data_IF_590159858952
#
_entry.id   IF_590159858952
#
_cell.length_a   1.000
_cell.length_b   1.000
_cell.length_c   1.000
_cell.angle_alpha   90.00
_cell.angle_beta   90.00
_cell.angle_gamma   90.00
#
_symmetry.space_group_name_H-M   'P 1'
#
loop_
_entity.id
_entity.type
_entity.pdbx_description
1 polymer ?
#
# COMPACT_ATOMS: atom_id res chain seq x y z
N UNK A 1 14.28 -18.39 -13.13
CA UNK A 1 13.82 -18.14 -11.48
C UNK A 1 12.85 -17.06 -12.16
N UNK A 2 11.00 -17.92 -12.33
CA UNK A 2 10.16 -16.85 -12.56
C UNK A 2 9.67 -15.82 -11.92
N UNK A 3 8.85 -15.07 -12.77
CA UNK A 3 7.69 -14.14 -12.15
C UNK A 3 7.62 -14.25 -10.33
N UNK A 4 8.07 -13.16 -9.75
CA UNK A 4 7.65 -12.66 -8.37
C UNK A 4 6.53 -12.10 -8.78
N UNK A 5 5.18 -12.76 -8.94
CA UNK A 5 3.98 -12.50 -9.39
C UNK A 5 3.82 -12.28 -7.53
N UNK A 6 3.59 -10.78 -7.56
CA UNK A 6 2.90 -11.09 -5.54
C UNK A 6 1.82 -11.32 -5.90
N UNK A 7 1.02 -12.38 -5.14
CA UNK A 7 -0.37 -12.87 -5.14
C UNK A 7 -1.09 -12.21 -4.87
N UNK A 8 -1.84 -11.34 -4.92
CA UNK A 8 -2.39 -10.54 -5.23
C UNK A 8 -4.11 -11.13 -4.34
N UNK A 9 -3.57 -11.10 -2.90
CA UNK A 9 -5.28 -11.83 -2.24
C UNK A 9 -5.76 -10.19 -2.11
N UNK A 10 -7.12 -11.21 -1.72
CA UNK A 10 -8.21 -9.92 -1.87
C UNK A 10 -8.12 -8.52 -0.73
N UNK A 11 -7.28 -8.66 0.02
CA UNK A 11 -7.01 -7.91 0.95
C UNK A 11 -6.60 -6.52 0.64
N UNK A 12 -5.19 -7.41 -0.48
CA UNK A 12 -3.82 -6.58 -1.14
C UNK A 12 -4.70 -5.58 -2.17
N UNK A 13 -5.56 -5.93 -3.08
CA UNK A 13 -6.53 -5.52 -4.12
C UNK A 13 -7.20 -4.64 -3.35
N UNK A 14 -8.11 -4.67 -2.23
CA UNK A 14 -8.51 -3.74 -1.51
C UNK A 14 -7.63 -2.52 -0.84
N UNK A 15 -6.26 -2.63 -0.38
CA UNK A 15 -5.51 -1.89 -0.37
C UNK A 15 -5.37 -0.93 -1.39
N UNK A 16 -4.62 -1.35 -2.38
CA UNK A 16 -4.52 -0.59 -3.84
C UNK A 16 -5.71 0.39 -4.24
N UNK A 17 -6.25 -0.52 -4.28
CA UNK A 17 -7.95 0.19 -4.65
C UNK A 17 -8.11 1.47 -3.81
N UNK A 18 -7.99 1.61 -2.71
CA UNK A 18 -8.05 2.89 -1.68
C UNK A 18 -6.82 3.34 -1.02
N UNK A 19 -5.37 3.04 -1.99
CA UNK A 19 -4.67 3.87 -1.90
C UNK A 19 -4.65 4.70 -2.78
N UNK A 20 -3.40 6.00 -2.86
CA UNK A 20 -2.91 6.89 -3.75
C UNK A 20 -1.88 6.26 -4.22
N UNK A 21 -1.58 4.81 -4.33
CA UNK A 21 -0.77 4.46 -5.02
C UNK A 21 -1.24 3.65 -6.35
N UNK A 22 -1.21 3.56 -7.39
CA UNK A 22 -2.16 3.20 -8.56
C UNK A 22 -1.42 1.78 -8.90
N UNK A 23 -2.18 0.77 -9.96
CA UNK A 23 -1.45 -0.62 -10.04
C UNK A 23 -0.64 -0.51 -10.89
N UNK A 24 0.03 0.79 -11.29
CA UNK A 24 0.73 0.70 -12.67
C UNK A 24 2.00 1.04 -11.86
N UNK A 25 1.81 2.15 -11.17
CA UNK A 25 2.78 2.69 -10.41
C UNK A 25 3.26 1.56 -9.07
N UNK A 26 2.80 0.38 -8.68
CA UNK A 26 2.70 -0.27 -7.70
C UNK A 26 3.83 -1.64 -8.83
N UNK A 27 3.24 -1.30 -10.09
CA UNK A 27 4.47 -2.77 -10.82
C UNK A 27 5.80 -2.30 -10.70
N UNK A 28 5.42 -0.55 -10.96
CA UNK A 28 7.58 -0.37 -11.38
C UNK A 28 7.98 -0.51 -10.23
N UNK A 29 7.12 0.28 -9.22
CA UNK A 29 7.59 -0.21 -7.29
C UNK A 29 8.06 -1.36 -7.36
N UNK A 30 7.48 -2.26 -7.77
CA UNK A 30 7.93 -3.83 -7.33
C UNK A 30 9.13 -4.29 -8.38
N UNK A 31 8.95 -3.88 -9.71
CA UNK A 31 10.70 -4.29 -10.35
C UNK A 31 11.56 -3.43 -9.94
N UNK A 32 11.45 -2.44 -9.14
CA UNK A 32 12.54 -1.30 -8.96
C UNK A 32 13.08 -1.93 -7.61
N UNK A 33 12.18 -2.39 -6.46
CA UNK A 33 12.50 -3.32 -5.31
C UNK A 33 13.25 -4.57 -5.48
N UNK A 34 12.29 -4.99 -6.25
CA UNK A 34 13.18 -6.50 -7.20
C UNK A 34 14.67 -6.30 -7.76
N UNK A 35 15.20 -5.32 -8.19
CA UNK A 35 16.32 -4.98 -8.57
C UNK A 35 16.23 -5.23 -10.30
N UNK A 36 15.05 -5.85 -11.05
CA UNK A 36 15.02 -5.79 -12.14
C UNK A 36 14.68 -5.06 -13.18
N UNK A 37 14.89 -5.78 -14.49
CA UNK A 37 15.38 -4.61 -15.53
C UNK A 37 13.68 -3.40 -15.95
N UNK A 38 13.95 -3.02 -16.51
CA UNK A 38 12.67 -2.04 -17.06
C UNK A 38 11.33 -3.02 -17.81
N UNK A 39 10.36 -2.94 -18.07
CA UNK A 39 9.75 -3.85 -18.49
C UNK A 39 10.05 -3.64 -20.17
N UNK A 40 10.25 -4.56 -21.04
CA UNK A 40 10.43 -4.15 -22.47
C UNK A 40 9.64 -3.56 -23.18
N UNK A 41 7.80 -3.70 -22.80
CA UNK A 41 6.82 -3.05 -23.07
C UNK A 41 6.75 -2.12 -23.21
N UNK A 42 7.01 -0.96 -22.52
CA UNK A 42 7.41 0.28 -22.75
C UNK A 42 8.43 0.95 -23.12
N UNK A 43 7.99 2.60 -23.15
CA UNK A 43 9.27 3.03 -23.65
C UNK A 43 9.89 3.43 -22.34
N UNK A 44 11.60 3.82 -22.55
CA UNK A 44 12.19 3.98 -21.60
C UNK A 44 11.80 5.38 -20.70
N UNK A 45 11.18 6.67 -21.35
CA UNK A 45 10.78 7.82 -20.83
C UNK A 45 9.73 7.25 -20.72
N UNK A 46 8.84 6.92 -20.63
CA UNK A 46 7.15 6.06 -19.92
C UNK A 46 7.78 5.72 -19.22
N UNK A 47 8.60 5.27 -18.54
CA UNK A 47 9.00 4.11 -17.47
C UNK A 47 9.72 5.25 -16.08
N UNK A 48 10.66 6.02 -16.49
CA UNK A 48 11.33 6.79 -15.66
C UNK A 48 10.05 8.12 -15.69
N UNK A 49 9.41 8.55 -16.12
CA UNK A 49 8.56 9.67 -16.22
C UNK A 49 7.23 8.94 -14.90
N UNK A 50 7.17 7.55 -14.87
CA UNK A 50 6.33 6.92 -14.14
C UNK A 50 6.91 6.67 -12.62
N UNK A 51 8.12 6.62 -12.55
CA UNK A 51 8.58 6.04 -11.70
C UNK A 51 9.14 7.60 -11.03
N UNK A 52 9.66 8.95 -11.64
CA UNK A 52 9.55 9.92 -11.15
C UNK A 52 7.80 10.65 -10.20
N UNK A 53 7.19 9.79 -10.89
CA UNK A 53 5.71 10.19 -10.15
C UNK A 53 5.87 9.56 -9.42
N UNK A 54 5.98 8.18 -9.20
CA UNK A 54 5.90 7.52 -8.28
C UNK A 54 6.77 8.02 -7.07
N UNK A 55 7.81 8.07 -7.19
CA UNK A 55 9.06 8.54 -6.05
C UNK A 55 8.06 10.51 -5.49
N UNK A 56 7.27 11.04 -6.14
CA UNK A 56 6.79 12.52 -6.11
C UNK A 56 5.52 11.99 -4.88
N UNK A 57 4.87 10.85 -5.49
CA UNK A 57 3.75 10.91 -4.04
C UNK A 57 3.96 10.08 -3.04
N UNK A 58 4.98 8.88 -3.04
CA UNK A 58 5.46 8.22 -1.81
C UNK A 58 6.10 9.57 -0.95
N UNK A 59 6.53 10.30 -1.46
CA UNK A 59 7.72 11.59 -0.77
C UNK A 59 6.03 12.61 -0.33
N UNK A 60 5.01 12.74 -0.96
CA UNK A 60 3.70 13.28 -0.24
C UNK A 60 2.84 12.73 0.87
N UNK A 61 2.72 11.27 0.54
CA UNK A 61 2.40 10.19 1.27
C UNK A 61 3.37 10.65 3.30
N UNK A 62 4.63 10.42 2.54
CA UNK A 62 5.33 10.80 3.92
C UNK A 62 5.08 11.94 4.86
N UNK A 63 5.15 13.08 3.85
CA UNK A 63 5.16 14.22 4.54
C UNK A 63 3.38 14.48 5.00
N UNK A 64 2.64 13.70 4.64
CA UNK A 64 1.47 13.53 5.24
C UNK A 64 1.10 13.32 6.39
N UNK A 65 1.82 12.19 5.98
CA UNK A 65 1.60 10.89 7.74
C UNK A 65 2.79 12.11 8.65
N UNK A 66 3.81 12.57 8.46
CA UNK A 66 4.44 13.52 9.56
C UNK A 66 3.48 14.65 9.91
N UNK A 67 2.91 15.37 8.81
CA UNK A 67 1.97 16.86 9.33
C UNK A 67 1.19 16.05 9.93
N UNK A 68 0.13 15.11 9.68
CA UNK A 68 -1.25 14.25 10.96
C UNK A 68 -0.42 13.95 12.24
N UNK A 69 0.59 13.72 12.42
CA UNK A 69 1.69 13.71 13.50
C UNK A 69 1.85 14.80 14.75
N UNK A 70 2.13 15.40 13.90
CA UNK A 70 2.65 17.21 14.49
C UNK A 70 1.39 17.49 14.87
N UNK A 71 0.32 17.61 14.36
CA UNK A 71 -0.98 18.35 14.36
C UNK A 71 -1.96 18.00 15.21
N UNK A 72 -1.27 16.49 15.71
CA UNK A 72 -2.59 15.65 16.63
C UNK A 72 -3.44 15.43 15.94
N UNK A 73 -3.62 14.99 14.67
CA UNK A 73 -4.75 14.44 13.74
C UNK A 73 -5.13 12.73 14.42
N UNK A 74 -4.00 12.03 14.73
CA UNK A 74 -4.11 10.91 15.14
C UNK A 74 -3.92 10.91 16.36
N UNK A 75 -4.96 10.58 17.68
CA UNK A 75 -4.44 10.21 18.71
C UNK A 75 -4.02 9.32 19.45
N UNK A 76 -2.95 9.08 20.35
CA UNK A 76 -2.06 8.23 20.77
C UNK A 76 -2.47 6.43 20.67
N UNK A 77 -3.87 6.61 20.61
CA UNK A 77 -5.37 5.50 20.66
C UNK A 77 -5.01 4.90 19.21
N UNK A 78 -5.13 5.67 18.44
CA UNK A 78 -5.29 5.80 16.70
C UNK A 78 -3.75 5.75 16.05
N UNK A 79 -3.21 5.56 16.76
CA UNK A 79 -1.52 5.36 16.45
C UNK A 79 -1.18 4.01 16.67
N UNK A 80 -1.70 3.56 17.94
CA UNK A 80 -1.52 1.94 18.46
C UNK A 80 -2.49 1.33 17.57
N UNK A 81 -3.61 1.61 16.90
CA UNK A 81 -4.02 1.04 16.35
C UNK A 81 -3.82 0.61 14.92
N UNK A 82 -3.22 1.65 14.02
CA UNK A 82 -2.45 1.75 12.72
C UNK A 82 -1.76 0.86 12.91
N UNK A 83 -0.58 0.97 13.69
CA UNK A 83 0.69 -0.11 13.98
C UNK A 83 0.07 -1.35 14.28
N UNK A 84 -1.11 -1.94 14.87
CA UNK A 84 -1.33 -3.25 14.81
C UNK A 84 -1.73 -3.83 13.49
N UNK A 85 -2.82 -2.42 13.37
CA UNK A 85 -3.01 -3.01 11.93
C UNK A 85 -2.00 -3.19 10.86
N UNK A 86 -1.12 -2.53 10.75
CA UNK A 86 0.20 -2.61 10.27
C UNK A 86 0.63 -4.34 10.07
N UNK A 87 0.91 -4.32 11.21
CA UNK A 87 1.39 -5.80 11.91
C UNK A 87 0.46 -6.93 11.58
N UNK A 88 -0.96 -6.70 11.64
CA UNK A 88 -2.04 -7.82 10.64
C UNK A 88 -1.85 -8.00 9.29
N UNK A 89 -1.82 -6.55 8.40
CA UNK A 89 -1.85 -6.99 7.07
C UNK A 89 -0.30 -7.67 6.43
N UNK A 90 0.77 -7.38 7.28
CA UNK A 90 1.86 -7.88 6.91
C UNK A 90 1.95 -9.09 7.38
N UNK A 91 1.26 -9.63 8.25
CA UNK A 91 0.90 -11.30 8.20
C UNK A 91 0.20 -11.85 7.33
N UNK A 92 -0.83 -11.02 6.70
CA UNK A 92 -1.33 -11.76 5.90
C UNK A 92 -1.10 -11.56 4.52
N UNK A 93 -0.30 -10.75 4.23
CA UNK A 93 0.49 -10.71 2.96
C UNK A 93 1.25 -11.47 2.72
N UNK A 94 1.75 -12.80 3.79
CA UNK A 94 2.68 -13.50 3.31
C UNK A 94 1.68 -14.91 3.46
N UNK A 95 0.31 -14.58 3.68
CA UNK A 95 -0.27 -16.20 3.78
C UNK A 95 -1.20 -16.48 3.04
N UNK A 96 -1.55 -17.68 2.72
CA UNK A 96 -2.64 -18.25 1.61
C UNK A 96 -3.97 -18.50 2.84
N UNK A 97 -5.12 -17.24 2.66
CA UNK A 97 -6.25 -16.84 3.19
C UNK A 97 -7.49 -16.94 2.13
N UNK A 98 -8.41 -17.90 3.06
CA UNK A 98 -9.46 -18.10 2.32
C UNK A 98 -10.23 -16.78 1.90
N UNK A 99 -11.71 -16.85 1.08
CA UNK A 99 -12.06 -15.59 1.08
C UNK A 99 -13.34 -15.12 2.67
N UNK A 100 -13.70 -15.97 3.24
CA UNK A 100 -14.16 -15.53 4.51
C UNK A 100 -13.16 -14.48 5.23
N UNK A 101 -11.67 -15.13 5.82
CA UNK A 101 -11.21 -14.68 6.56
C UNK A 101 -10.72 -13.52 5.59
N UNK A 102 -10.14 -13.31 4.51
CA UNK A 102 -9.57 -12.24 3.92
C UNK A 102 -11.60 -10.92 4.02
N UNK A 103 -12.52 -11.12 3.86
CA UNK A 103 -13.79 -10.28 4.32
C UNK A 103 -13.38 -9.76 5.20
N UNK A 104 -13.49 -10.51 6.06
CA UNK A 104 -13.71 -9.97 8.02
C UNK A 104 -12.41 -9.53 7.76
N UNK A 105 -10.97 -9.26 7.81
CA UNK A 105 -9.79 -8.44 7.39
C UNK A 105 -10.09 -7.55 6.79
N UNK A 106 -10.61 -7.52 5.97
CA UNK A 106 -11.06 -6.38 5.21
C UNK A 106 -11.95 -5.47 5.48
N UNK A 107 -13.30 -6.07 6.64
CA UNK A 107 -14.54 -4.78 6.81
C UNK A 107 -13.26 -4.41 8.30
N UNK A 108 -12.87 -5.14 9.12
CA UNK A 108 -12.16 -4.58 10.34
C UNK A 108 -11.05 -3.58 10.00
N UNK A 109 -10.32 -3.99 9.02
CA UNK A 109 -9.76 -2.34 8.66
C UNK A 109 -9.71 -1.51 7.71
N UNK A 110 -11.35 -1.15 6.95
CA UNK A 110 -11.98 -0.09 6.50
C UNK A 110 -12.73 0.53 7.96
N UNK A 111 -13.08 -0.36 8.96
CA UNK A 111 -13.83 0.11 9.81
C UNK A 111 -12.89 1.03 10.76
N UNK A 112 -11.34 0.11 10.95
CA UNK A 112 -10.93 1.16 11.83
C UNK A 112 -9.98 2.52 10.73
N UNK A 113 -10.14 2.38 9.43
CA UNK A 113 -9.47 3.63 8.57
C UNK A 113 -10.46 4.99 8.82
N UNK A 114 -12.04 4.05 8.73
CA UNK A 114 -13.02 5.23 9.04
C UNK A 114 -12.60 6.21 10.50
N UNK A 115 -12.69 5.14 11.48
CA UNK A 115 -12.56 5.66 12.64
C UNK A 115 -11.18 6.26 12.86
N UNK A 116 -10.37 6.55 12.07
CA UNK A 116 -8.89 7.27 12.35
C UNK A 116 -9.20 8.32 11.35
N UNK A 117 -10.50 8.60 10.46
CA UNK A 117 -10.51 9.65 9.41
C UNK A 117 -11.52 10.58 9.71
N UNK A 118 -11.84 10.63 11.26
CA UNK A 118 -13.08 11.43 11.31
C UNK A 118 -13.21 12.99 11.92
N UNK A 119 -12.53 13.26 10.57
CA UNK A 119 -12.32 15.20 10.56
C UNK A 119 -13.42 15.36 9.39
#
# INVERSE_FOLDING_TARGET
MGSGDVKINPVLHFIIENSLITSKQLGIIFTRLAGQPRPRDRSRGAYYRLLKQSRAKIRGIIYSVLLMEVIGLVDEQGKEALERLVKQVSVIYGSDIDEGTARDVIYVMDELVRRLSKV
#
